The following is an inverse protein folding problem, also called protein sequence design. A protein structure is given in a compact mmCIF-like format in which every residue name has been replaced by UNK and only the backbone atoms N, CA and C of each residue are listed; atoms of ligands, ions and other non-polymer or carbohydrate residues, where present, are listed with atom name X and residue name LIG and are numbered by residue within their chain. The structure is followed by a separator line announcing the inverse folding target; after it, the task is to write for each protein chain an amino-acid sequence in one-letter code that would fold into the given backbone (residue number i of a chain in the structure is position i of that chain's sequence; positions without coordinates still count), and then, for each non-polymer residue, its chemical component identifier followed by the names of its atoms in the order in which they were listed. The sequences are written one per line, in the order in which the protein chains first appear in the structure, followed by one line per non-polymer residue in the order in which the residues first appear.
data_IF_932179643131
#
_entry.id   IF_932179643131
#
_cell.length_a   1.000
_cell.length_b   1.000
_cell.length_c   1.000
_cell.angle_alpha   90.00
_cell.angle_beta   90.00
_cell.angle_gamma   90.00
#
_symmetry.space_group_name_H-M   'P 1'
#
loop_
_entity.id
_entity.type
_entity.pdbx_description
1 polymer ?
#
# COMPACT_ATOMS: atom_id res chain seq x y z
N UNK A 1 19.43 -29.48 -4.92
CA UNK A 1 19.98 -28.11 -4.20
C UNK A 1 18.89 -27.43 -3.19
N UNK A 2 17.93 -27.13 -3.65
CA UNK A 2 16.53 -26.20 -2.71
C UNK A 2 16.51 -27.13 -1.52
N UNK A 3 16.34 -28.68 -1.29
CA UNK A 3 16.48 -28.75 0.11
C UNK A 3 17.44 -29.03 0.97
N UNK A 4 18.58 -28.99 0.69
CA UNK A 4 20.06 -28.30 1.58
C UNK A 4 19.43 -27.19 1.91
N UNK A 5 19.24 -26.02 1.26
CA UNK A 5 19.06 -24.50 1.51
C UNK A 5 17.80 -24.89 3.24
N UNK A 6 16.56 -25.83 2.64
CA UNK A 6 15.46 -25.58 3.33
C UNK A 6 15.88 -26.19 4.69
N UNK A 7 16.55 -27.07 5.02
CA UNK A 7 17.26 -27.66 5.71
C UNK A 7 17.77 -26.77 6.77
N UNK A 8 18.94 -25.84 6.10
CA UNK A 8 19.73 -25.24 6.70
C UNK A 8 18.86 -24.04 7.39
N UNK A 9 18.17 -23.58 6.69
CA UNK A 9 17.08 -22.40 7.56
C UNK A 9 15.89 -22.59 8.06
N UNK A 10 15.55 -24.41 8.51
CA UNK A 10 14.96 -24.64 9.73
C UNK A 10 15.66 -24.60 10.64
N UNK A 11 16.95 -24.90 10.13
CA UNK A 11 17.73 -25.27 11.58
C UNK A 11 18.00 -24.19 12.51
N UNK A 12 18.78 -22.66 11.49
CA UNK A 12 18.21 -21.66 11.87
C UNK A 12 17.22 -20.83 12.35
N UNK A 13 16.40 -21.42 12.25
CA UNK A 13 15.06 -20.54 12.47
C UNK A 13 15.07 -19.82 13.76
N UNK A 14 15.69 -20.84 14.79
CA UNK A 14 15.29 -20.46 15.84
C UNK A 14 16.52 -20.24 16.78
N UNK A 15 17.53 -19.18 15.96
CA UNK A 15 18.98 -18.57 16.18
C UNK A 15 18.81 -16.87 15.97
N UNK A 16 19.30 -16.14 16.90
CA UNK A 16 19.14 -14.97 16.66
C UNK A 16 19.38 -14.36 15.78
N UNK A 17 19.34 -13.17 14.89
CA UNK A 17 19.14 -13.30 13.40
C UNK A 17 20.79 -12.03 13.62
N UNK A 18 21.97 -12.62 14.59
CA UNK A 18 23.09 -11.73 14.59
C UNK A 18 24.24 -11.81 13.14
N UNK A 19 24.47 -10.86 12.76
CA UNK A 19 25.92 -10.76 12.01
C UNK A 19 26.79 -11.99 11.96
N UNK A 20 27.03 -13.16 13.14
CA UNK A 20 27.45 -13.77 13.79
C UNK A 20 27.35 -15.16 12.92
N UNK A 21 26.17 -15.13 13.11
CA UNK A 21 25.27 -15.96 13.21
C UNK A 21 25.01 -16.44 11.35
N UNK A 22 24.59 -15.31 10.99
CA UNK A 22 24.31 -15.25 9.07
C UNK A 22 25.70 -15.64 8.52
N UNK A 23 26.49 -15.50 9.04
CA UNK A 23 28.20 -15.33 8.61
C UNK A 23 28.25 -16.88 8.33
N UNK A 24 27.97 -17.53 9.52
CA UNK A 24 28.03 -18.97 10.11
C UNK A 24 27.05 -19.54 8.97
N UNK A 25 25.85 -19.31 8.78
CA UNK A 25 24.92 -19.69 8.28
C UNK A 25 25.57 -20.17 6.16
N UNK A 26 25.73 -19.03 6.02
CA UNK A 26 26.18 -18.91 4.70
C UNK A 26 28.06 -19.87 4.26
N UNK A 27 28.36 -19.83 5.35
CA UNK A 27 29.62 -20.41 5.41
C UNK A 27 29.74 -21.87 5.30
N UNK A 28 28.42 -22.16 6.15
CA UNK A 28 28.03 -23.67 6.33
C UNK A 28 27.33 -24.55 5.06
N UNK A 29 26.67 -23.26 4.63
CA UNK A 29 25.58 -23.71 3.02
C UNK A 29 26.88 -24.11 2.12
N UNK A 30 27.87 -23.39 1.90
CA UNK A 30 29.39 -23.09 1.01
C UNK A 30 29.79 -24.21 1.29
N UNK A 31 29.81 -24.85 1.97
CA UNK A 31 30.56 -26.44 2.71
C UNK A 31 29.87 -27.42 2.33
N UNK A 32 28.36 -27.54 2.24
CA UNK A 32 27.07 -28.18 2.37
C UNK A 32 26.80 -28.51 1.16
N UNK A 33 27.16 -27.18 -0.20
CA UNK A 33 26.95 -27.63 -1.34
C UNK A 33 28.65 -28.13 -2.24
N UNK A 34 29.52 -27.49 -1.53
CA UNK A 34 30.76 -27.91 -2.42
C UNK A 34 30.96 -29.77 -2.49
N UNK A 35 30.32 -30.31 -0.87
CA UNK A 35 30.66 -31.47 -0.25
C UNK A 35 29.46 -32.21 -1.54
N UNK A 36 28.39 -31.57 -1.77
CA UNK A 36 27.42 -32.41 -2.33
C UNK A 36 27.61 -32.54 -3.88
N UNK A 37 28.58 -31.21 -4.23
CA UNK A 37 28.55 -31.62 -5.63
C UNK A 37 29.84 -32.48 -5.86
N UNK A 38 30.83 -33.06 -4.92
CA UNK A 38 31.44 -33.57 -4.64
C UNK A 38 31.18 -35.41 -4.84
N UNK A 39 30.14 -35.30 -3.51
CA UNK A 39 29.62 -36.55 -4.21
C UNK A 39 29.09 -37.19 -5.17
N UNK A 40 27.77 -35.90 -5.99
CA UNK A 40 27.51 -35.95 -7.44
C UNK A 40 28.65 -36.55 -8.18
N UNK A 41 29.83 -35.40 -8.16
CA UNK A 41 31.09 -36.27 -8.97
C UNK A 41 31.24 -37.53 -8.70
N UNK A 42 31.57 -38.13 -7.56
CA UNK A 42 31.29 -39.50 -7.46
C UNK A 42 30.27 -40.50 -7.93
N UNK A 43 29.74 -40.18 -8.81
CA UNK A 43 28.61 -40.56 -8.87
C UNK A 43 27.02 -41.17 -8.05
N UNK A 44 26.98 -40.59 -7.18
CA UNK A 44 25.83 -40.41 -6.06
C UNK A 44 24.94 -40.08 -6.16
N UNK A 45 23.84 -40.83 -6.26
CA UNK A 45 22.19 -40.24 -6.47
C UNK A 45 21.86 -39.08 -5.91
N UNK A 46 21.18 -38.01 -6.26
CA UNK A 46 21.41 -36.80 -5.48
C UNK A 46 20.39 -37.10 -4.58
N UNK A 47 19.15 -38.11 -4.06
CA UNK A 47 19.08 -38.30 -2.94
C UNK A 47 19.66 -38.60 -1.76
N UNK A 48 20.91 -39.64 -2.60
CA UNK A 48 21.63 -40.23 -1.38
C UNK A 48 22.50 -39.45 -0.51
N UNK A 49 23.38 -38.21 -1.83
CA UNK A 49 24.18 -37.39 -1.71
C UNK A 49 23.99 -36.12 -0.41
N UNK A 50 22.41 -35.55 -0.99
CA UNK A 50 21.73 -35.17 0.54
C UNK A 50 21.47 -35.62 1.44
N UNK A 51 21.67 -37.18 1.61
CA UNK A 51 21.25 -37.68 2.82
C UNK A 51 22.47 -37.80 3.98
N UNK A 52 23.50 -37.96 2.87
CA UNK A 52 25.15 -37.58 3.81
C UNK A 52 25.25 -36.58 3.84
N UNK A 53 25.19 -35.76 3.09
CA UNK A 53 25.61 -34.02 3.69
C UNK A 53 24.83 -33.87 5.00
N UNK A 54 23.67 -33.93 4.86
CA UNK A 54 22.80 -33.82 6.37
C UNK A 54 23.47 -34.85 7.76
N UNK A 55 23.24 -35.76 7.45
CA UNK A 55 23.94 -36.88 8.50
C UNK A 55 25.57 -35.88 8.64
N UNK A 56 26.38 -35.91 8.22
CA UNK A 56 27.28 -35.37 8.26
C UNK A 56 28.00 -33.87 9.56
N UNK A 57 27.05 -33.35 9.07
CA UNK A 57 26.91 -32.01 10.12
C UNK A 57 26.04 -31.91 11.13
N UNK A 58 25.55 -33.63 11.40
CA UNK A 58 24.98 -33.47 13.16
C UNK A 58 23.99 -32.12 13.58
N UNK A 59 23.63 -32.09 14.85
CA UNK A 59 22.34 -31.40 14.96
C UNK A 59 23.29 -30.00 15.81
N UNK A 60 22.49 -28.81 15.63
CA UNK A 60 22.89 -27.74 15.63
C UNK A 60 22.96 -27.32 16.88
N UNK A 61 22.75 -28.33 17.83
CA UNK A 61 23.43 -28.00 19.43
C UNK A 61 24.46 -28.53 19.82
N UNK A 62 25.58 -29.14 18.62
CA UNK A 62 25.92 -29.72 19.07
C UNK A 62 27.08 -28.44 18.33
N UNK A 63 27.18 -27.78 17.63
CA UNK A 63 27.90 -26.68 16.96
C UNK A 63 27.39 -25.45 17.47
N UNK A 64 26.57 -24.99 18.21
CA UNK A 64 26.56 -23.86 18.89
C UNK A 64 27.25 -23.78 20.69
N UNK A 65 27.24 -25.70 20.92
CA UNK A 65 28.38 -25.63 21.97
C UNK A 65 29.87 -25.37 21.72
N UNK A 66 30.73 -26.05 20.75
CA UNK A 66 32.11 -25.95 19.88
C UNK A 66 31.99 -24.21 19.80
N UNK A 67 30.92 -23.80 19.16
CA UNK A 67 31.06 -21.67 19.26
C UNK A 67 30.90 -20.97 20.02
N UNK A 68 30.82 -21.67 21.39
CA UNK A 68 30.73 -20.97 22.48
C UNK A 68 29.49 -19.79 23.09
N UNK A 69 28.07 -20.28 22.19
CA UNK A 69 26.97 -19.14 22.08
C UNK A 69 25.76 -19.58 22.87
N UNK A 70 26.32 -20.60 23.88
CA UNK A 70 25.30 -20.73 25.23
C UNK A 70 24.98 -19.70 26.33
N UNK A 71 25.52 -18.71 26.03
CA UNK A 71 25.21 -17.62 26.93
C UNK A 71 24.42 -16.49 26.77
N UNK A 72 23.45 -16.31 25.15
CA UNK A 72 22.65 -15.29 25.51
C UNK A 72 20.94 -16.14 25.44
N UNK A 73 21.38 -17.32 25.77
CA UNK A 73 19.43 -17.84 26.04
C UNK A 73 19.29 -17.74 27.52
N UNK A 74 20.32 -17.58 28.24
CA UNK A 74 19.68 -17.39 30.25
C UNK A 74 19.62 -15.78 30.51
N UNK A 75 19.91 -15.07 29.59
CA UNK A 75 19.87 -13.52 30.50
C UNK A 75 19.08 -12.52 30.04
N UNK A 76 17.87 -12.93 29.57
CA UNK A 76 16.63 -12.56 29.03
C UNK A 76 15.57 -13.56 29.96
N UNK A 77 16.27 -14.15 30.24
CA UNK A 77 14.86 -15.67 30.88
C UNK A 77 14.78 -15.30 33.03
N UNK A 78 15.62 -14.53 33.20
CA UNK A 78 15.85 -14.63 34.81
C UNK A 78 14.54 -13.05 35.19
N UNK A 79 14.29 -12.20 34.30
CA UNK A 79 13.62 -11.39 34.54
C UNK A 79 12.10 -10.88 34.81
N UNK A 80 11.71 -11.88 34.24
CA UNK A 80 10.37 -12.02 34.25
C UNK A 80 9.27 -13.20 34.88
N UNK A 81 9.79 -14.35 35.55
CA UNK A 81 9.95 -15.35 36.17
C UNK A 81 9.17 -15.18 37.59
N UNK A 82 8.39 -14.23 37.93
CA UNK A 82 7.31 -14.75 39.07
C UNK A 82 5.90 -14.70 39.64
N UNK A 83 5.30 -15.29 39.45
CA UNK A 83 4.01 -15.53 40.21
C UNK A 83 3.09 -16.73 39.12
N UNK A 84 3.02 -17.54 39.85
CA UNK A 84 2.30 -18.25 40.17
C UNK A 84 1.25 -19.50 39.10
N UNK A 85 1.28 -20.46 39.66
CA UNK A 85 0.52 -21.90 39.49
C UNK A 85 -0.39 -22.55 38.83
N UNK A 86 -0.18 -23.63 38.57
CA UNK A 86 -0.57 -24.76 37.80
C UNK A 86 -2.42 -25.15 37.80
N UNK A 87 -2.66 -26.08 37.20
CA UNK A 87 -3.23 -27.28 36.62
C UNK A 87 -3.84 -27.46 35.24
N UNK A 88 -3.89 -29.26 35.29
CA UNK A 88 -3.66 -29.75 34.12
C UNK A 88 -5.03 -29.91 33.39
N UNK A 89 -4.31 -30.55 32.11
CA UNK A 89 -5.87 -31.60 30.93
C UNK A 89 -7.09 -31.33 31.07
N UNK A 90 -7.58 -31.17 29.33
CA UNK A 90 -8.16 -32.16 28.45
C UNK A 90 -8.80 -31.63 27.23
N UNK A 91 -8.53 -32.87 26.40
CA UNK A 91 -9.19 -32.34 25.21
C UNK A 91 -10.38 -31.87 24.73
N UNK A 92 -10.94 -30.93 23.76
CA UNK A 92 -11.91 -30.73 22.64
C UNK A 92 -12.37 -30.27 21.73
N UNK A 93 -12.00 -30.42 20.51
CA UNK A 93 -12.08 -30.02 19.11
C UNK A 93 -13.13 -28.75 19.12
N UNK A 94 -12.74 -27.93 18.40
CA UNK A 94 -14.02 -26.72 18.02
C UNK A 94 -13.57 -25.67 17.23
N UNK A 95 -13.30 -25.77 16.01
CA UNK A 95 -12.51 -24.75 14.66
C UNK A 95 -13.26 -23.06 15.48
N UNK A 96 -11.97 -21.92 15.62
CA UNK A 96 -12.39 -20.77 15.83
C UNK A 96 -10.95 -20.37 15.47
N UNK A 97 -11.80 -19.00 14.50
CA UNK A 97 -10.81 -17.69 13.62
C UNK A 97 -9.75 -17.61 14.96
N UNK A 98 -8.32 -18.02 14.72
CA UNK A 98 -7.43 -17.29 15.57
C UNK A 98 -6.32 -16.52 14.79
N UNK A 99 -6.42 -15.26 15.23
CA UNK A 99 -5.69 -14.37 14.81
C UNK A 99 -4.26 -14.22 14.50
N UNK A 100 -3.45 -14.32 13.53
CA UNK A 100 -2.33 -13.95 12.95
C UNK A 100 -1.42 -12.97 14.08
N UNK A 101 -0.95 -13.66 14.77
CA UNK A 101 0.04 -12.69 15.29
C UNK A 101 1.52 -12.16 14.48
N UNK A 102 1.89 -11.04 13.88
CA UNK A 102 2.58 -11.27 13.09
C UNK A 102 3.93 -10.90 14.04
N UNK A 103 4.80 -11.63 14.29
CA UNK A 103 6.25 -11.52 15.01
C UNK A 103 7.18 -11.11 14.06
N UNK A 104 7.92 -10.04 14.11
CA UNK A 104 8.55 -8.66 13.49
C UNK A 104 9.56 -9.02 13.61
N UNK A 105 10.00 -10.65 12.48
CA UNK A 105 11.51 -10.53 11.90
C UNK A 105 11.13 -9.34 11.23
N UNK A 106 12.98 -9.08 11.61
CA UNK A 106 14.18 -8.33 10.65
C UNK A 106 14.12 -8.65 8.82
N UNK A 107 13.28 -7.89 8.02
CA UNK A 107 13.92 -8.51 6.47
C UNK A 107 14.87 -7.99 6.02
N UNK A 108 16.36 -8.68 5.55
CA UNK A 108 16.85 -8.52 4.71
C UNK A 108 16.36 -9.14 3.74
N UNK A 109 16.80 -7.41 2.71
CA UNK A 109 16.75 -7.56 1.44
C UNK A 109 18.11 -6.91 0.67
N UNK A 110 18.53 -8.17 -0.36
CA UNK A 110 19.97 -8.21 -1.07
C UNK A 110 19.44 -6.56 -2.30
N UNK A 111 20.31 -6.24 -2.42
CA UNK A 111 20.73 -4.92 -3.52
C UNK A 111 19.46 -5.50 -4.85
N UNK A 112 20.04 -6.73 -5.52
CA UNK A 112 18.75 -7.05 -6.25
C UNK A 112 17.49 -7.47 -6.18
N UNK A 113 17.54 -7.81 -5.14
CA UNK A 113 15.97 -7.83 -4.78
C UNK A 113 15.21 -6.30 -4.61
N UNK A 114 16.06 -5.73 -3.72
CA UNK A 114 15.57 -3.80 -3.86
C UNK A 114 15.33 -3.31 -5.30
N UNK A 115 16.02 -3.41 -6.29
CA UNK A 115 16.04 -3.37 -7.55
C UNK A 115 14.94 -3.80 -8.44
N UNK A 116 15.04 -5.18 -7.74
CA UNK A 116 13.99 -6.11 -8.20
C UNK A 116 12.41 -5.56 -8.03
N UNK A 117 11.88 -5.20 -7.16
CA UNK A 117 11.21 -4.44 -6.15
C UNK A 117 10.52 -3.30 -6.52
N UNK A 118 11.72 -2.28 -6.88
CA UNK A 118 11.46 -1.12 -7.28
C UNK A 118 11.16 -0.96 -8.64
N UNK A 119 11.57 -1.64 -9.80
CA UNK A 119 11.05 -2.16 -10.96
C UNK A 119 10.06 -2.47 -11.50
N UNK A 120 9.01 -3.64 -10.40
CA UNK A 120 8.01 -4.63 -9.99
C UNK A 120 6.95 -3.39 -10.05
N UNK A 121 7.82 -2.64 -8.60
CA UNK A 121 6.44 -1.85 -8.36
C UNK A 121 5.67 -0.14 -9.10
N UNK A 122 7.46 -0.19 -10.36
CA UNK A 122 6.96 0.75 -11.41
C UNK A 122 6.05 0.35 -12.32
N UNK A 123 6.59 -0.63 -12.27
CA UNK A 123 5.59 -1.18 -13.17
C UNK A 123 3.92 -1.51 -12.83
N UNK A 124 4.24 -1.97 -12.09
CA UNK A 124 2.65 -2.10 -11.85
C UNK A 124 1.67 -0.75 -11.12
N UNK A 125 2.37 0.32 -10.93
CA UNK A 125 2.03 1.82 -11.05
C UNK A 125 1.44 2.01 -12.22
N UNK A 126 2.54 2.11 -12.96
CA UNK A 126 2.25 2.66 -14.63
C UNK A 126 0.35 1.75 -14.91
N UNK A 127 0.75 0.48 -14.69
CA UNK A 127 -0.67 -0.01 -14.91
C UNK A 127 -1.84 -0.13 -14.20
N UNK A 128 -1.66 0.24 -12.74
CA UNK A 128 -2.68 1.53 -12.35
C UNK A 128 -3.07 2.52 -12.71
N UNK A 129 -2.40 3.71 -12.93
CA UNK A 129 -2.33 4.65 -13.50
C UNK A 129 -3.25 4.53 -15.28
N UNK A 130 -2.49 3.37 -15.83
CA UNK A 130 -3.30 2.94 -17.41
C UNK A 130 -4.94 2.97 -16.61
N UNK A 131 -5.35 1.93 -16.15
CA UNK A 131 -6.31 1.63 -15.60
C UNK A 131 -7.68 2.31 -15.29
N UNK A 132 -6.58 3.69 -14.40
CA UNK A 132 -7.25 4.70 -13.95
C UNK A 132 -7.99 5.50 -14.58
N UNK A 133 -6.81 5.82 -16.20
CA UNK A 133 -6.68 7.03 -16.91
C UNK A 133 -7.93 6.29 -18.04
N UNK A 134 -7.95 4.68 -18.04
CA UNK A 134 -9.02 5.19 -19.03
C UNK A 134 -10.32 4.61 -18.95
N UNK A 135 -10.29 4.39 -17.18
CA UNK A 135 -11.77 4.94 -16.31
C UNK A 135 -12.51 6.17 -16.73
N UNK A 136 -11.61 7.31 -16.63
CA UNK A 136 -11.78 8.40 -16.96
C UNK A 136 -12.14 8.56 -18.38
N UNK A 137 -11.45 8.32 -19.35
CA UNK A 137 -11.30 8.35 -20.83
C UNK A 137 -13.07 7.81 -21.39
N UNK A 138 -13.46 6.19 -20.89
CA UNK A 138 -14.48 5.67 -21.22
C UNK A 138 -15.70 6.46 -21.30
N UNK A 139 -15.93 6.75 -20.33
CA UNK A 139 -17.13 8.30 -20.48
C UNK A 139 -17.26 9.98 -21.39
N UNK A 140 -15.80 9.89 -21.43
CA UNK A 140 -15.00 10.98 -22.30
C UNK A 140 -15.15 10.27 -23.90
N UNK A 141 -15.20 9.24 -24.04
CA UNK A 141 -15.36 8.81 -25.52
C UNK A 141 -17.03 8.87 -25.87
N UNK A 142 -17.65 8.12 -24.84
CA UNK A 142 -19.18 8.29 -24.92
C UNK A 142 -19.58 9.19 -25.28
N UNK A 143 -19.74 10.03 -24.35
CA UNK A 143 -19.61 11.91 -24.99
C UNK A 143 -19.40 12.35 -26.05
N UNK A 144 -18.34 11.79 -26.53
CA UNK A 144 -17.55 12.30 -27.81
C UNK A 144 -18.16 11.65 -28.83
N UNK A 145 -18.67 10.54 -28.83
CA UNK A 145 -19.17 9.47 -29.55
C UNK A 145 -20.77 10.21 -29.56
N UNK A 146 -21.51 10.13 -28.88
CA UNK A 146 -23.07 10.98 -28.83
C UNK A 146 -23.01 11.97 -29.42
N UNK A 147 -21.91 13.05 -28.96
CA UNK A 147 -21.99 14.46 -29.99
C UNK A 147 -21.90 14.31 -31.41
N UNK A 148 -20.81 13.45 -31.84
CA UNK A 148 -20.68 12.90 -33.25
C UNK A 148 -21.88 12.74 -34.17
N UNK A 149 -22.15 11.07 -33.28
CA UNK A 149 -23.61 10.83 -33.90
C UNK A 149 -24.96 11.70 -33.82
N UNK A 150 -24.99 12.68 -33.09
CA UNK A 150 -25.82 13.61 -32.95
C UNK A 150 -25.84 14.66 -34.73
N UNK A 151 -24.51 14.93 -35.03
CA UNK A 151 -24.45 15.54 -35.98
C UNK A 151 -24.67 14.78 -37.79
N UNK A 152 -24.50 13.66 -37.17
CA UNK A 152 -24.89 12.37 -38.34
C UNK A 152 -26.35 11.63 -38.73
N UNK A 153 -26.68 12.33 -37.70
CA UNK A 153 -28.55 12.39 -37.55
C UNK A 153 -29.72 12.12 -38.59
N UNK A 154 -29.33 12.92 -39.49
CA UNK A 154 -30.34 13.52 -40.63
C UNK A 154 -29.65 12.37 -41.70
N UNK A 155 -28.61 11.73 -41.94
CA UNK A 155 -28.35 11.17 -42.90
C UNK A 155 -28.29 9.57 -42.77
N UNK A 156 -28.61 9.10 -41.49
CA UNK A 156 -28.54 7.87 -41.01
C UNK A 156 -29.74 7.39 -40.49
N UNK A 157 -30.66 7.80 -40.68
CA UNK A 157 -31.77 7.77 -39.81
C UNK A 157 -32.00 5.73 -39.57
N UNK A 158 -31.84 5.00 -40.30
CA UNK A 158 -32.21 3.19 -40.35
C UNK A 158 -31.25 2.83 -39.22
N UNK A 159 -30.27 3.07 -38.69
CA UNK A 159 -29.57 2.52 -37.71
C UNK A 159 -29.99 2.94 -36.33
N UNK A 160 -31.09 3.60 -36.19
CA UNK A 160 -31.72 3.84 -34.82
C UNK A 160 -31.44 2.81 -32.99
N UNK A 161 -31.90 1.47 -33.76
CA UNK A 161 -31.50 0.39 -32.70
C UNK A 161 -30.31 -0.03 -32.26
N UNK A 162 -28.84 0.60 -33.12
CA UNK A 162 -27.61 0.46 -32.82
C UNK A 162 -26.85 1.45 -32.77
N UNK A 163 -27.53 2.92 -32.52
CA UNK A 163 -27.04 3.91 -32.24
C UNK A 163 -26.39 3.53 -30.48
N UNK A 164 -27.31 3.48 -29.91
CA UNK A 164 -27.39 3.32 -28.58
C UNK A 164 -26.18 2.31 -27.93
N UNK A 165 -25.94 1.57 -29.11
CA UNK A 165 -25.22 0.27 -28.78
C UNK A 165 -23.91 0.70 -29.20
N UNK A 166 -23.61 1.54 -30.12
CA UNK A 166 -22.84 1.99 -30.43
C UNK A 166 -21.53 3.07 -29.56
N UNK A 167 -22.86 3.65 -29.30
CA UNK A 167 -22.25 5.01 -28.46
C UNK A 167 -22.05 4.11 -26.81
N UNK A 168 -22.40 2.88 -26.15
CA UNK A 168 -22.43 2.52 -25.24
C UNK A 168 -21.33 1.68 -24.92
N UNK A 169 -21.14 0.75 -26.12
CA UNK A 169 -19.98 -0.04 -26.14
C UNK A 169 -18.62 0.71 -25.90
N UNK A 170 -17.88 1.38 -26.32
CA UNK A 170 -16.44 1.91 -25.87
C UNK A 170 -16.30 2.39 -24.27
N UNK A 171 -17.74 2.45 -24.21
CA UNK A 171 -17.73 3.06 -22.57
C UNK A 171 -17.05 1.68 -21.35
N UNK A 172 -18.36 0.01 -21.95
CA UNK A 172 -18.00 -0.58 -21.14
C UNK A 172 -16.57 -1.51 -21.53
N UNK A 173 -16.05 -1.40 -22.64
CA UNK A 173 -14.98 -1.74 -22.91
C UNK A 173 -13.59 -1.04 -22.46
N UNK A 174 -14.15 0.13 -22.34
CA UNK A 174 -12.62 1.07 -21.59
C UNK A 174 -12.50 0.31 -19.77
N UNK A 175 -14.19 0.41 -19.51
CA UNK A 175 -14.27 0.14 -18.34
C UNK A 175 -14.27 -1.14 -17.78
N UNK A 176 -14.21 -2.44 -18.84
CA UNK A 176 -13.92 -3.97 -18.42
C UNK A 176 -11.78 -4.11 -18.32
N UNK A 177 -11.70 -3.24 -19.53
CA UNK A 177 -10.18 -3.10 -19.32
C UNK A 177 -9.47 -2.50 -18.16
N UNK A 178 -9.94 -1.28 -17.90
CA UNK A 178 -9.22 -0.01 -16.81
C UNK A 178 -9.62 -0.74 -15.86
N UNK A 179 -10.62 -1.52 -15.59
CA UNK A 179 -10.84 -2.14 -13.74
C UNK A 179 -9.96 -3.81 -14.23
N UNK A 180 -9.79 -4.10 -15.14
CA UNK A 180 -9.22 -5.56 -15.19
C UNK A 180 -7.59 -4.94 -14.63
N UNK A 181 -6.95 -3.87 -15.58
CA UNK A 181 -5.83 -3.02 -15.06
C UNK A 181 -5.62 -2.81 -13.67
N UNK A 182 -6.58 -1.79 -13.00
CA UNK A 182 -6.57 -1.75 -11.95
C UNK A 182 -6.02 -2.34 -10.54
N UNK A 183 -7.55 -3.62 -11.26
CA UNK A 183 -7.59 -4.68 -9.74
C UNK A 183 -6.23 -5.25 -9.89
N UNK A 184 -5.53 -5.85 -11.32
CA UNK A 184 -4.54 -6.28 -11.26
C UNK A 184 -3.06 -5.69 -10.61
N UNK A 185 -3.19 -4.48 -10.91
CA UNK A 185 -2.19 -3.76 -10.05
C UNK A 185 -1.70 -3.33 -8.69
N UNK A 186 -3.40 -2.79 -8.87
CA UNK A 186 -3.71 -3.23 -6.95
C UNK A 186 -3.08 -4.03 -6.33
N UNK A 187 -3.79 -5.20 -6.58
CA UNK A 187 -3.08 -6.45 -5.62
C UNK A 187 -2.01 -7.01 -6.00
N UNK A 188 -1.09 -6.38 -7.25
CA UNK A 188 0.44 -6.99 -6.95
C UNK A 188 0.86 -5.51 -6.11
N UNK A 189 0.89 -4.53 -6.02
CA UNK A 189 0.91 -3.38 -5.00
C UNK A 189 1.01 -3.58 -3.35
N UNK A 190 -0.49 -4.18 -3.28
CA UNK A 190 -0.85 -4.70 -1.96
C UNK A 190 0.65 -5.68 -0.94
N UNK A 191 0.97 -6.27 -1.87
CA UNK A 191 2.34 -7.48 -1.89
C UNK A 191 2.77 -6.56 -1.28
N UNK A 192 3.75 -6.04 -1.86
CA UNK A 192 4.89 -5.43 -1.30
C UNK A 192 4.35 -4.03 0.05
N UNK A 193 2.99 -3.82 -0.22
CA UNK A 193 3.09 -2.93 1.31
C UNK A 193 3.10 -4.28 2.47
N UNK A 194 3.94 -5.43 2.61
CA UNK A 194 4.40 -6.00 3.67
C UNK A 194 5.26 -5.17 4.17
N UNK A 195 6.51 -4.88 2.78
CA UNK A 195 7.54 -4.01 3.11
C UNK A 195 7.57 -2.88 4.37
N UNK A 196 6.22 -2.07 3.82
CA UNK A 196 5.84 -1.17 5.16
C UNK A 196 5.89 -1.24 6.54
N UNK A 197 5.52 -3.03 6.90
CA UNK A 197 5.23 -2.86 8.44
C UNK A 197 6.26 -4.31 8.90
N UNK A 198 7.59 -4.66 8.12
CA UNK A 198 8.48 -5.23 8.16
C UNK A 198 9.71 -4.30 8.98
N UNK A 199 10.30 -4.73 10.10
CA UNK A 199 11.79 -3.77 10.04
C UNK A 199 12.68 -4.76 8.88
N UNK A 200 12.87 -3.55 7.72
CA UNK A 200 13.79 -3.89 7.02
C UNK A 200 14.86 -3.42 7.64
N UNK A 201 16.11 -4.03 7.80
CA UNK A 201 17.68 -3.98 7.61
C UNK A 201 18.21 -3.39 6.12
N UNK A 202 18.62 -2.48 5.83
CA UNK A 202 19.51 -2.38 4.48
C UNK A 202 20.95 -2.52 4.85
N UNK A 203 21.68 -2.80 3.71
CA UNK A 203 22.97 -2.98 3.99
C UNK A 203 23.50 -1.13 3.71
N UNK A 204 24.43 -0.76 4.56
CA UNK A 204 24.49 0.69 5.04
C UNK A 204 25.32 1.02 3.52
N UNK A 205 25.87 0.72 2.51
CA UNK A 205 26.45 0.57 1.01
C UNK A 205 24.98 0.76 0.22
N UNK A 206 23.94 -0.04 0.31
CA UNK A 206 22.69 -0.17 -0.28
C UNK A 206 21.72 0.84 -0.09
N UNK A 207 22.01 1.44 1.26
CA UNK A 207 21.37 2.50 1.52
C UNK A 207 21.66 3.71 0.87
N UNK A 208 22.92 3.64 0.62
CA UNK A 208 23.81 4.54 -0.32
C UNK A 208 23.29 4.94 -1.70
N UNK A 209 22.91 3.59 -2.68
CA UNK A 209 22.88 3.85 -3.44
C UNK A 209 21.47 4.02 -3.92
N UNK A 210 20.28 3.86 -2.80
CA UNK A 210 19.00 4.00 -3.21
C UNK A 210 18.53 5.85 -2.62
N UNK A 211 19.22 6.25 -1.83
CA UNK A 211 19.58 7.61 -1.17
C UNK A 211 19.93 8.48 -2.64
N UNK A 212 20.49 7.69 -3.60
CA UNK A 212 21.59 8.89 -4.82
C UNK A 212 20.05 8.22 -6.11
N UNK A 213 19.88 7.18 -5.79
CA UNK A 213 18.13 7.11 -7.01
C UNK A 213 17.36 8.22 -6.74
N UNK A 214 16.84 8.05 -5.11
CA UNK A 214 15.78 9.16 -4.58
C UNK A 214 16.32 10.51 -5.13
N UNK A 215 17.24 10.73 -4.57
CA UNK A 215 17.93 11.99 -4.63
C UNK A 215 17.65 12.43 -6.26
N UNK A 216 18.12 11.80 -7.29
CA UNK A 216 17.70 12.08 -8.61
C UNK A 216 16.31 12.03 -9.26
N UNK A 217 15.69 11.41 -8.27
CA UNK A 217 13.71 10.66 -8.80
C UNK A 217 13.27 12.25 -8.19
N UNK A 218 13.36 12.55 -6.76
CA UNK A 218 13.00 13.87 -6.17
C UNK A 218 12.41 15.18 -7.20
N UNK A 219 13.61 15.61 -7.92
CA UNK A 219 13.19 16.88 -8.91
C UNK A 219 12.45 16.23 -10.42
N UNK A 220 12.02 15.02 -10.72
CA UNK A 220 11.56 14.73 -11.66
C UNK A 220 9.87 14.19 -11.07
N UNK A 221 9.92 13.56 -10.26
CA UNK A 221 8.36 13.91 -9.20
C UNK A 221 8.30 14.78 -9.00
N UNK A 222 8.59 16.01 -8.66
CA UNK A 222 8.34 17.60 -8.49
C UNK A 222 7.88 18.03 -10.05
N UNK A 223 8.71 17.92 -10.85
CA UNK A 223 8.12 18.29 -12.02
C UNK A 223 6.78 17.55 -12.67
N UNK A 224 6.77 15.68 -12.69
CA UNK A 224 5.59 15.50 -12.68
C UNK A 224 4.62 15.81 -12.08
N UNK A 225 4.60 15.94 -11.22
CA UNK A 225 3.43 16.87 -10.18
C UNK A 225 2.71 18.09 -10.63
N UNK A 226 3.93 18.72 -10.74
CA UNK A 226 3.24 19.69 -11.05
C UNK A 226 3.16 20.15 -12.93
N UNK A 227 3.58 19.30 -13.67
CA UNK A 227 2.92 19.04 -15.05
C UNK A 227 1.62 18.62 -14.79
N UNK A 228 1.52 17.69 -13.80
CA UNK A 228 -0.47 17.37 -13.79
C UNK A 228 -1.30 18.56 -12.80
N UNK A 229 -0.57 19.16 -12.50
CA UNK A 229 -1.33 20.38 -11.84
C UNK A 229 -2.09 21.37 -12.97
N UNK A 230 -0.44 21.90 -13.49
CA UNK A 230 -0.90 22.72 -14.93
C UNK A 230 -2.20 21.96 -15.79
N UNK A 231 -1.76 20.84 -16.05
CA UNK A 231 -2.91 19.80 -16.96
C UNK A 231 -4.49 20.45 -16.13
N UNK A 232 -4.56 20.09 -14.77
CA UNK A 232 -5.73 20.10 -14.55
C UNK A 232 -6.47 21.56 -14.43
N UNK A 233 -5.57 22.59 -14.05
CA UNK A 233 -5.99 24.04 -14.33
C UNK A 233 -6.24 24.33 -16.00
N UNK A 234 -5.47 24.11 -16.80
CA UNK A 234 -5.54 24.48 -17.96
C UNK A 234 -6.82 23.38 -18.61
N UNK A 235 -7.35 22.52 -17.96
CA UNK A 235 -8.86 21.68 -18.21
C UNK A 235 -10.12 22.28 -18.47
N UNK A 236 -10.73 23.20 -17.44
CA UNK A 236 -11.34 24.09 -17.28
C UNK A 236 -11.07 25.10 -17.98
N UNK A 237 -10.25 25.49 -18.65
CA UNK A 237 -10.06 26.81 -19.59
C UNK A 237 -10.54 26.36 -21.11
N UNK A 238 -9.81 25.32 -21.19
CA UNK A 238 -9.68 24.26 -22.66
C UNK A 238 -11.34 24.32 -22.83
N UNK A 239 -12.44 23.87 -22.20
CA UNK A 239 -13.77 23.66 -22.01
C UNK A 239 -14.25 25.15 -22.55
N UNK A 240 -13.65 25.95 -21.40
CA UNK A 240 -14.61 27.32 -22.15
C UNK A 240 -13.69 28.05 -23.19
N UNK A 241 -12.67 27.72 -23.62
CA UNK A 241 -12.06 28.57 -24.66
C UNK A 241 -13.13 27.62 -26.08
N UNK A 242 -13.23 26.35 -25.56
CA UNK A 242 -13.83 25.65 -27.02
C UNK A 242 -15.19 25.83 -26.96
N UNK A 243 -15.67 26.35 -25.99
CA UNK A 243 -16.84 26.31 -26.13
C UNK A 243 -17.35 27.88 -27.20
N UNK A 244 -16.48 28.83 -26.43
CA UNK A 244 -16.90 30.49 -27.03
C UNK A 244 -16.29 30.12 -29.01
N UNK A 245 -15.13 29.67 -28.95
CA UNK A 245 -14.76 29.21 -30.17
C UNK A 245 -15.82 28.59 -31.14
N UNK A 246 -16.21 27.34 -30.42
CA UNK A 246 -17.37 26.78 -31.47
C UNK A 246 -18.32 27.51 -31.69
N UNK A 247 -18.70 28.68 -31.45
CA UNK A 247 -19.78 29.54 -31.11
C UNK A 247 -19.41 30.50 -32.87
N UNK A 248 -17.80 30.72 -32.92
CA UNK A 248 -16.80 31.69 -33.81
C UNK A 248 -16.94 30.76 -35.52
N UNK A 249 -16.61 29.48 -34.84
CA UNK A 249 -16.52 28.30 -35.99
C UNK A 249 -18.17 28.26 -36.47
N UNK A 250 -18.80 28.04 -37.83
CA UNK A 250 -19.97 27.22 -38.55
C UNK A 250 -20.26 26.07 -38.33
N UNK A 251 -19.31 25.04 -37.37
CA UNK A 251 -19.02 24.42 -36.45
C UNK A 251 -20.33 23.84 -35.12
N UNK A 252 -21.66 24.44 -35.97
CA UNK A 252 -22.58 24.18 -34.72
C UNK A 252 -22.44 24.56 -33.50
N UNK A 253 -23.79 25.27 -32.98
CA UNK A 253 -23.96 26.06 -31.52
C UNK A 253 -23.47 24.68 -30.61
N UNK A 254 -23.82 23.24 -30.72
CA UNK A 254 -24.21 22.17 -29.80
C UNK A 254 -22.90 21.39 -30.08
N UNK A 255 -21.98 21.32 -30.60
CA UNK A 255 -20.46 20.72 -30.90
C UNK A 255 -19.74 21.27 -29.71
N UNK A 256 -19.63 22.37 -30.05
CA UNK A 256 -18.27 22.83 -29.26
C UNK A 256 -18.08 22.39 -27.70
N UNK A 257 -19.50 22.44 -26.69
CA UNK A 257 -19.93 22.32 -25.97
C UNK A 257 -19.00 20.55 -25.33
N UNK A 258 -19.62 19.86 -26.13
CA UNK A 258 -19.10 18.36 -26.13
C UNK A 258 -17.53 18.29 -26.69
N UNK A 259 -17.32 18.97 -27.97
CA UNK A 259 -15.89 18.68 -27.48
C UNK A 259 -14.79 19.45 -26.42
N UNK A 260 -15.19 20.42 -26.32
CA UNK A 260 -14.35 20.68 -24.90
C UNK A 260 -14.65 19.73 -23.47
N UNK A 261 -15.88 19.27 -23.53
CA UNK A 261 -15.98 18.27 -22.09
C UNK A 261 -14.99 17.28 -22.47
N UNK A 262 -15.08 16.50 -24.15
CA UNK A 262 -14.25 15.44 -24.49
C UNK A 262 -12.56 15.90 -23.57
N UNK A 263 -12.09 17.02 -24.03
CA UNK A 263 -10.57 17.94 -24.03
C UNK A 263 -10.36 17.66 -22.31
N UNK A 264 -11.55 18.27 -21.94
CA UNK A 264 -11.49 18.32 -20.04
C UNK A 264 -11.14 17.19 -19.10
N UNK A 265 -12.08 15.89 -19.95
CA UNK A 265 -11.68 14.58 -19.01
C UNK A 265 -10.27 13.85 -19.79
N UNK A 266 -9.83 14.45 -20.90
CA UNK A 266 -8.60 14.02 -21.70
C UNK A 266 -7.35 14.76 -20.74
N UNK A 267 -7.74 15.76 -20.09
CA UNK A 267 -6.55 16.45 -19.53
C UNK A 267 -6.52 16.01 -18.06
N UNK A 268 -7.69 15.68 -17.50
CA UNK A 268 -7.64 15.00 -15.99
C UNK A 268 -7.44 13.81 -16.40
N UNK A 269 -7.02 12.84 -17.21
CA UNK A 269 -7.13 11.50 -17.56
C UNK A 269 -5.71 11.22 -17.15
N UNK A 270 -4.96 12.12 -18.24
CA UNK A 270 -3.94 12.52 -18.40
C UNK A 270 -2.81 12.77 -16.94
N UNK A 271 -3.48 13.73 -16.08
CA UNK A 271 -3.00 14.64 -15.07
C UNK A 271 -2.76 13.22 -13.75
N UNK A 272 -4.35 12.10 -13.57
CA UNK A 272 -4.24 11.30 -13.03
C UNK A 272 -3.53 10.05 -13.09
N UNK A 273 -2.79 9.88 -14.21
CA UNK A 273 -1.69 9.15 -14.79
C UNK A 273 -0.87 9.63 -14.41
N UNK A 274 0.04 10.68 -14.10
CA UNK A 274 1.20 11.50 -13.99
C UNK A 274 1.31 11.14 -12.06
N UNK A 275 -0.15 11.71 -11.93
CA UNK A 275 -0.38 11.65 -9.97
C UNK A 275 -0.24 10.02 -9.34
N UNK A 276 -0.33 9.05 -10.14
CA UNK A 276 -0.48 7.47 -9.84
C UNK A 276 1.21 7.16 -9.98
N UNK A 277 1.99 7.35 -10.50
CA UNK A 277 2.77 7.05 -11.23
C UNK A 277 3.94 7.81 -10.12
N UNK A 278 3.47 9.19 -10.28
CA UNK A 278 4.79 9.95 -8.91
C UNK A 278 4.32 9.50 -7.58
N UNK A 279 3.22 9.38 -7.26
CA UNK A 279 2.90 8.90 -5.79
C UNK A 279 3.65 7.77 -5.27
N UNK A 280 3.33 6.82 -6.62
CA UNK A 280 3.92 5.31 -6.59
C UNK A 280 5.35 4.74 -6.06
N UNK A 281 5.73 5.58 -6.82
CA UNK A 281 7.63 5.80 -7.07
C UNK A 281 8.05 6.22 -5.60
N UNK A 282 7.70 7.95 -5.52
CA UNK A 282 7.83 8.59 -3.82
C UNK A 282 8.00 7.33 -2.66
N UNK A 283 6.06 6.97 -2.92
CA UNK A 283 6.07 6.05 -1.76
C UNK A 283 6.96 4.91 -1.13
N UNK A 284 7.34 4.75 -2.59
CA UNK A 284 8.61 3.14 -2.54
C UNK A 284 9.79 3.60 -1.86
N UNK A 285 10.23 4.43 -2.25
CA UNK A 285 11.47 5.22 -1.59
C UNK A 285 11.75 5.72 0.03
N UNK A 286 10.39 6.42 0.02
CA UNK A 286 10.36 6.42 1.40
C UNK A 286 9.89 5.53 2.23
N UNK A 287 9.51 3.90 1.38
CA UNK A 287 9.51 2.86 2.39
C UNK A 287 10.60 2.07 2.67
N UNK A 288 11.60 2.52 1.45
CA UNK A 288 13.08 1.81 1.78
C UNK A 288 14.00 2.28 2.48
N UNK A 289 13.80 3.60 2.91
CA UNK A 289 14.86 4.56 3.48
C UNK A 289 14.22 4.53 5.19
N UNK A 290 13.41 3.86 4.89
CA UNK A 290 12.77 4.00 6.41
C UNK A 290 12.11 5.54 6.79
N UNK A 291 12.18 6.31 5.60
CA UNK A 291 11.75 8.08 6.62
C UNK A 291 10.60 8.03 7.63
N UNK A 292 9.91 7.20 6.99
CA UNK A 292 8.55 7.61 8.00
C UNK A 292 8.85 6.87 9.97
N UNK A 293 10.42 6.29 10.29
CA UNK A 293 10.19 5.41 11.15
C UNK A 293 11.17 6.84 12.19
N UNK A 294 11.83 7.79 11.32
CA UNK A 294 12.18 8.74 11.98
C UNK A 294 11.12 9.89 12.01
N UNK A 295 10.24 10.27 11.39
CA UNK A 295 8.70 10.95 11.54
C UNK A 295 8.42 10.20 12.95
N UNK A 296 7.99 8.99 13.66
CA UNK A 296 8.44 8.15 14.38
C UNK A 296 8.42 9.24 16.27
N UNK A 297 9.00 9.97 16.18
CA UNK A 297 10.03 11.12 17.07
C UNK A 297 9.01 12.32 17.03
N UNK A 298 8.13 12.81 16.27
CA UNK A 298 7.61 14.14 16.15
C UNK A 298 6.10 14.08 15.42
N UNK A 299 5.53 13.00 15.14
CA UNK A 299 3.98 12.77 14.91
C UNK A 299 3.85 12.07 16.34
N UNK A 300 3.52 12.97 17.38
CA UNK A 300 2.99 12.21 18.49
C UNK A 300 1.56 11.69 17.65
N UNK A 301 1.19 10.03 17.20
CA UNK A 301 -0.59 9.68 17.48
C UNK A 301 0.07 9.52 18.41
N UNK A 302 -0.39 10.45 19.35
CA UNK A 302 -0.98 9.71 20.97
C UNK A 302 -1.21 8.25 20.79
N UNK A 303 0.40 7.81 21.07
CA UNK A 303 0.00 6.35 21.87
C UNK A 303 -0.88 6.76 23.24
N UNK A 304 -1.99 6.77 23.22
CA UNK A 304 -2.97 6.55 24.44
C UNK A 304 -2.72 5.55 25.41
N UNK A 305 -1.81 6.00 26.11
CA UNK A 305 -1.12 4.99 27.38
C UNK A 305 -2.79 4.61 27.83
N UNK A 306 -2.95 3.66 27.68
CA UNK A 306 -3.61 2.63 28.74
C UNK A 306 -4.23 3.52 29.84
N UNK A 307 -5.49 4.25 29.03
CA UNK A 307 -6.38 5.15 30.35
C UNK A 307 -7.68 5.23 29.76
N UNK A 308 -8.92 4.69 30.74
CA UNK A 308 -9.89 4.82 29.99
C UNK A 308 -10.68 5.65 29.00
N UNK A 309 -10.23 6.96 28.86
CA UNK A 309 -10.40 8.29 28.21
C UNK A 309 -10.25 7.47 26.37
N UNK A 310 -9.28 7.16 26.94
CA UNK A 310 -8.44 7.28 24.29
C UNK A 310 -9.67 6.09 24.42
N UNK A 311 -9.99 5.16 24.29
CA UNK A 311 -10.85 4.28 23.92
C UNK A 311 -12.02 4.89 23.70
N UNK A 312 -12.84 6.04 24.74
CA UNK A 312 -13.64 6.89 23.99
C UNK A 312 -13.48 7.63 22.98
N UNK A 313 -12.24 8.20 23.00
CA UNK A 313 -11.59 9.17 21.71
C UNK A 313 -12.31 7.83 20.22
N UNK A 314 -11.81 6.28 20.59
CA UNK A 314 -11.55 6.11 19.06
C UNK A 314 -12.95 5.44 18.84
N UNK A 315 -13.70 5.17 19.93
CA UNK A 315 -15.26 5.01 19.76
C UNK A 315 -16.10 6.00 19.54
N UNK A 316 -15.78 7.46 19.82
CA UNK A 316 -16.48 8.48 19.28
C UNK A 316 -16.36 8.74 17.66
N UNK A 317 -14.69 8.52 17.33
CA UNK A 317 -14.46 8.64 16.01
C UNK A 317 -14.55 7.70 14.95
N UNK A 318 -14.79 6.16 15.76
CA UNK A 318 -15.71 5.25 14.57
C UNK A 318 -16.97 5.15 14.79
N UNK A 319 -17.59 5.90 15.29
CA UNK A 319 -18.98 5.57 15.26
C UNK A 319 -19.34 7.59 14.55
N UNK A 320 -18.68 8.06 14.76
CA UNK A 320 -18.99 9.59 13.98
C UNK A 320 -19.42 9.67 12.47
N UNK A 321 -18.81 8.98 11.56
CA UNK A 321 -19.04 8.96 10.25
C UNK A 321 -20.09 7.90 9.59
N UNK A 322 -20.33 6.78 10.62
CA UNK A 322 -22.13 6.55 10.11
C UNK A 322 -23.33 7.21 10.73
N UNK A 323 -23.01 8.24 11.77
CA UNK A 323 -24.10 9.15 12.86
C UNK A 323 -24.08 9.59 11.65
N UNK A 324 -23.18 10.04 11.29
CA UNK A 324 -23.25 11.79 10.24
C UNK A 324 -24.05 11.26 8.68
N UNK A 325 -24.25 9.65 8.85
CA UNK A 325 -24.45 9.29 7.04
C UNK A 325 -25.99 9.10 7.47
N UNK A 326 -26.10 8.97 8.97
CA UNK A 326 -27.64 8.07 9.25
C UNK A 326 -28.34 9.82 9.26
N UNK A 327 -27.82 10.57 10.22
CA UNK A 327 -28.43 12.19 10.46
C UNK A 327 -28.75 12.80 8.35
N UNK A 328 -27.63 12.81 7.47
CA UNK A 328 -27.71 13.20 6.55
C UNK A 328 -29.11 11.99 5.72
N UNK A 329 -29.18 11.06 6.06
CA UNK A 329 -30.37 10.09 5.50
C UNK A 329 -31.43 10.44 5.80
N UNK A 330 -31.33 10.90 7.53
CA UNK A 330 -33.09 11.17 7.92
C UNK A 330 -33.56 12.25 7.67
N UNK A 331 -32.06 13.69 7.21
CA UNK A 331 -32.36 14.82 6.85
C UNK A 331 -33.06 14.77 5.49
N UNK A 332 -32.35 14.23 4.75
CA UNK A 332 -32.52 14.32 3.40
C UNK A 332 -33.89 13.91 3.19
N UNK A 333 -34.35 12.61 2.88
CA UNK A 333 -35.69 11.46 3.07
C UNK A 333 -36.76 12.99 3.83
N UNK A 334 -36.33 13.40 5.10
CA UNK A 334 -37.70 14.36 5.74
C UNK A 334 -38.17 15.68 4.89
N UNK A 335 -36.42 15.92 4.06
CA UNK A 335 -37.10 17.50 3.55
C UNK A 335 -36.99 17.62 1.88
N UNK A 336 -36.61 16.00 1.48
CA UNK A 336 -36.77 15.89 -0.17
C UNK A 336 -35.80 16.86 -1.19
N UNK A 337 -34.85 17.55 -0.12
CA UNK A 337 -33.71 18.64 -0.27
C UNK A 337 -32.36 17.92 -0.32
N UNK A 338 -32.20 17.01 -1.61
CA UNK A 338 -30.96 16.48 -1.83
C UNK A 338 -29.53 17.80 -2.26
N UNK A 339 -30.60 18.67 -3.02
CA UNK A 339 -29.36 19.72 -3.62
C UNK A 339 -28.68 20.50 -2.49
N UNK A 340 -29.22 20.83 -1.19
CA UNK A 340 -28.69 21.35 -0.19
C UNK A 340 -28.02 20.51 1.34
N UNK A 341 -28.34 19.04 1.33
CA UNK A 341 -27.84 18.49 1.94
C UNK A 341 -26.72 18.28 2.15
N UNK A 342 -25.78 18.40 1.29
CA UNK A 342 -24.28 18.28 0.84
C UNK A 342 -23.69 19.22 1.78
N UNK A 343 -24.59 20.16 2.44
CA UNK A 343 -24.03 21.35 3.53
C UNK A 343 -23.71 20.38 4.53
N UNK A 344 -24.01 19.71 4.48
CA UNK A 344 -23.75 18.18 6.52
C UNK A 344 -22.54 17.83 6.27
N UNK A 345 -21.82 17.94 5.07
CA UNK A 345 -20.50 16.95 5.47
C UNK A 345 -19.48 18.23 5.50
N UNK A 346 -19.44 19.73 5.37
CA UNK A 346 -18.41 20.84 5.46
C UNK A 346 -18.92 20.98 7.18
N UNK A 347 -19.81 20.81 7.62
CA UNK A 347 -20.28 20.80 8.71
C UNK A 347 -20.00 19.84 10.15
N UNK A 348 -19.45 18.61 9.91
CA UNK A 348 -19.03 17.56 9.90
C UNK A 348 -17.44 17.39 9.92
N UNK A 349 -17.01 17.89 9.02
CA UNK A 349 -15.77 18.51 9.23
C UNK A 349 -15.58 19.16 10.30
N UNK A 350 -15.95 20.09 10.39
CA UNK A 350 -15.51 21.28 11.45
C UNK A 350 -16.07 20.68 13.01
N UNK A 351 -17.01 20.23 12.83
CA UNK A 351 -17.58 19.84 14.47
C UNK A 351 -16.41 18.72 14.70
N UNK A 352 -16.15 17.65 14.07
CA UNK A 352 -15.11 16.77 13.98
C UNK A 352 -13.62 17.29 14.89
N UNK A 353 -13.37 18.77 14.19
CA UNK A 353 -12.31 19.08 14.25
C UNK A 353 -12.37 20.06 16.01
N UNK A 354 -13.54 20.93 16.19
CA UNK A 354 -13.93 21.04 17.74
C UNK A 354 -14.27 20.02 18.78
N UNK A 355 -14.40 18.78 18.60
CA UNK A 355 -14.51 17.54 19.11
C UNK A 355 -13.01 17.54 19.38
N UNK A 356 -12.50 17.62 19.05
CA UNK A 356 -10.67 16.68 18.70
C UNK A 356 -9.98 17.89 19.65
N UNK A 357 -10.51 19.24 19.53
CA UNK A 357 -9.82 20.29 20.45
C UNK A 357 -10.15 20.12 22.09
N UNK A 358 -11.13 19.95 22.23
CA UNK A 358 -11.77 19.82 23.23
C UNK A 358 -11.31 18.43 24.25
N UNK A 359 -11.67 17.71 23.42
CA UNK A 359 -10.88 16.37 23.81
C UNK A 359 -9.64 16.13 24.25
N UNK A 360 -8.57 16.98 23.48
CA UNK A 360 -7.46 17.40 24.20
C UNK A 360 -6.82 18.86 25.16
N UNK A 361 -7.75 19.21 24.88
CA UNK A 361 -8.09 20.16 26.58
C UNK A 361 -8.31 19.07 27.75
N UNK A 362 -9.44 18.76 27.43
CA UNK A 362 -9.53 17.78 28.88
C UNK A 362 -8.54 16.18 29.25
N UNK A 363 -7.76 16.06 27.99
CA UNK A 363 -7.17 15.66 28.59
C UNK A 363 -5.63 16.38 29.35
N UNK A 364 -5.05 16.84 29.04
CA UNK A 364 -4.64 17.58 29.49
C UNK A 364 -4.92 18.37 30.76
N UNK A 365 -5.93 18.76 31.17
CA UNK A 365 -6.27 19.10 32.52
C UNK A 365 -6.19 17.70 33.21
N UNK A 366 -6.58 16.83 32.95
CA UNK A 366 -6.90 15.56 33.82
C UNK A 366 -5.67 14.92 33.81
N UNK A 367 -4.51 15.51 33.47
CA UNK A 367 -3.22 15.11 33.00
C UNK A 367 -2.40 15.83 34.53
N UNK A 368 -3.00 17.19 34.69
CA UNK A 368 -2.22 18.44 35.71
C UNK A 368 -2.68 17.65 36.38
N UNK A 369 -3.89 17.41 36.95
CA UNK A 369 -4.70 17.00 38.38
C UNK A 369 -4.29 15.66 38.20
N UNK A 370 -3.85 14.68 38.04
CA UNK A 370 -3.33 13.55 38.28
C UNK A 370 -1.47 13.78 38.48
N UNK A 371 -0.81 15.07 38.09
CA UNK A 371 0.39 15.48 38.72
C UNK A 371 0.50 16.41 40.01
N UNK A 372 -0.74 17.12 40.50
CA UNK A 372 -0.65 17.68 41.47
C UNK A 372 -1.22 16.93 42.99
N UNK A 373 -1.50 15.81 42.19
CA UNK A 373 -2.22 15.03 43.70
C UNK A 373 -1.14 13.61 43.61
N UNK A 374 0.07 13.74 42.98
CA UNK A 374 1.35 13.04 43.18
C UNK A 374 2.59 13.59 43.83
N UNK A 375 2.51 15.27 43.91
CA UNK A 375 3.22 16.18 44.52
C UNK A 375 3.01 16.49 45.89
#
# INVERSE_FOLDING_TARGET
MDTIRIYLENMFARLPGTPEIMKLQNDMLHTMEDKYEELKSEGKSENEAIGIVISEFGNIDELLEELGLKAAQNTEREAGANAGGGWQQSEASSYTHEKEDYDTGAVFLSGEQVEQVISDTRRYSRLTGAGTSLCIMGPALMILINGLFSSVRPELARLSRLEAVFTLFPLFLCLAAGLGMLIYGSSRLEQYKFLKHSNLILSPSLQASVADMQANFQPQCAVITTVGIVLCVLAPFTLIALSQLGESISLGEEYGGTIGIFFLFLFISIAVYLFITAGSEEDIYKILLQEKKKEGKKKKKASVSSSQAGQTISLILSVYWPLITCIYFIWSFLFHSWSTSWLIWPLASVVRHLLYSVLDTIEKEQKKAKKSKKA
#
